data_IF_991128889383
#
_entry.id   IF_991128889383
#
_cell.length_a   1.000
_cell.length_b   1.000
_cell.length_c   1.000
_cell.angle_alpha   90.00
_cell.angle_beta   90.00
_cell.angle_gamma   90.00
#
_symmetry.space_group_name_H-M   'P 1'
#
loop_
_entity.id
_entity.type
_entity.pdbx_description
1 polymer ?
#
# COMPACT_ATOMS: atom_id res chain seq x y z
N UNK A 1 9.65 -1.50 2.79
CA UNK A 1 9.04 -1.37 3.67
C UNK A 1 7.71 -0.63 3.41
N UNK A 2 8.13 0.84 3.21
CA UNK A 2 7.47 2.02 2.53
C UNK A 2 6.40 1.42 1.29
N UNK A 3 6.57 0.76 0.64
CA UNK A 3 5.77 -0.20 -0.90
C UNK A 3 4.76 -0.97 0.02
N UNK A 4 5.13 -1.53 1.10
CA UNK A 4 4.19 -2.81 1.74
C UNK A 4 2.99 -1.64 2.47
N UNK A 5 3.34 -0.59 3.03
CA UNK A 5 2.36 0.44 3.50
C UNK A 5 1.83 0.96 3.04
N UNK A 6 2.13 1.37 1.30
CA UNK A 6 1.12 1.98 0.55
C UNK A 6 0.34 0.53 -0.09
N UNK A 7 0.91 -0.68 -0.03
CA UNK A 7 0.08 -1.52 -0.30
C UNK A 7 -1.34 -2.00 0.52
N UNK A 8 -0.54 -1.96 1.15
CA UNK A 8 -1.81 -2.63 2.55
C UNK A 8 -2.92 -1.22 3.04
N UNK A 9 -2.42 -0.14 2.67
CA UNK A 9 -3.51 1.24 2.91
C UNK A 9 -4.06 1.43 1.46
N UNK A 10 -3.72 1.31 0.64
CA UNK A 10 -4.25 1.05 -1.06
C UNK A 10 -5.66 -0.17 -0.82
N UNK A 11 -5.13 -0.89 -0.68
CA UNK A 11 -5.91 -2.49 -0.36
C UNK A 11 -7.43 -2.52 0.23
N UNK A 12 -6.96 -1.47 1.29
CA UNK A 12 -7.88 -1.39 2.16
C UNK A 12 -8.89 -0.25 1.93
N UNK A 13 -9.00 0.42 0.83
CA UNK A 13 -9.50 1.51 -0.01
C UNK A 13 -10.05 0.63 -1.42
N UNK A 14 -9.72 -0.40 -2.11
CA UNK A 14 -10.21 -1.54 -3.02
C UNK A 14 -10.71 -2.25 -2.29
N UNK A 15 -10.95 -2.47 -1.66
CA UNK A 15 -12.07 -3.48 -0.81
C UNK A 15 -13.47 -2.90 -0.52
N UNK A 16 -13.15 -1.18 0.23
CA UNK A 16 -14.71 -0.23 0.42
C UNK A 16 -15.20 -0.33 -1.04
N UNK A 17 -14.43 0.07 -2.22
CA UNK A 17 -15.09 0.69 -3.48
C UNK A 17 -15.94 -0.43 -3.79
N UNK A 18 -15.31 -1.81 -3.83
CA UNK A 18 -15.69 -2.59 -3.94
C UNK A 18 -17.43 -3.34 -3.98
N UNK A 19 -17.53 -3.28 -2.12
CA UNK A 19 -18.66 -3.14 -1.23
C UNK A 19 -19.99 -2.40 -2.15
N UNK A 20 -19.37 -1.16 -2.01
CA UNK A 20 -20.02 0.17 -2.65
C UNK A 20 -20.83 -0.45 -4.72
N UNK A 21 -19.60 -0.60 -5.28
CA UNK A 21 -19.87 -1.30 -6.54
C UNK A 21 -20.91 -2.43 -6.67
N UNK A 22 -20.76 -3.47 -5.59
CA UNK A 22 -21.88 -4.67 -5.48
C UNK A 22 -23.45 -4.07 -4.83
N UNK A 23 -22.86 -3.16 -4.13
CA UNK A 23 -24.37 -2.35 -3.68
C UNK A 23 -24.50 -1.75 -4.82
N UNK A 24 -24.39 -1.13 -5.37
CA UNK A 24 -24.80 0.01 -6.74
C UNK A 24 -25.14 -1.36 -7.81
N UNK A 25 -24.28 -2.14 -8.18
CA UNK A 25 -24.89 -2.71 -8.95
C UNK A 25 -26.20 -4.06 -8.63
N UNK A 26 -26.24 -3.96 -7.42
CA UNK A 26 -27.79 -4.33 -6.86
C UNK A 26 -28.61 -3.83 -6.79
N UNK A 27 -28.34 -1.94 -7.01
CA UNK A 27 -29.87 -1.26 -6.81
C UNK A 27 -30.34 -0.94 -8.22
N UNK A 28 -29.83 -0.86 -9.47
CA UNK A 28 -29.77 -0.87 -11.04
C UNK A 28 -31.20 -1.80 -11.36
N UNK A 29 -32.27 -2.38 -10.33
CA UNK A 29 -33.53 -3.02 -11.45
C UNK A 29 -34.65 -1.97 -11.38
N UNK A 30 -34.82 -1.07 -12.04
CA UNK A 30 -35.94 0.16 -12.56
C UNK A 30 -36.87 -0.92 -12.93
N UNK A 31 -37.98 -1.43 -12.04
CA UNK A 31 -39.84 -1.87 -12.41
C UNK A 31 -39.84 -1.33 -13.42
N UNK A 32 -40.29 -2.43 -14.24
CA UNK A 32 -41.78 -2.12 -15.14
C UNK A 32 -42.66 -3.10 -15.31
N UNK A 33 -43.68 -2.93 -14.63
CA UNK A 33 -44.42 -3.96 -14.69
C UNK A 33 -45.18 -4.42 -16.17
N UNK A 34 -45.82 -5.69 -16.22
CA UNK A 34 -47.15 -6.29 -16.82
C UNK A 34 -47.27 -6.96 -17.93
N UNK A 35 -47.30 -8.70 -17.54
CA UNK A 35 -48.94 -9.11 -18.29
C UNK A 35 -48.88 -10.34 -17.27
N UNK A 36 -50.08 -10.76 -17.45
CA UNK A 36 -50.87 -12.12 -15.83
C UNK A 36 -51.04 -13.53 -15.89
N UNK A 37 -51.49 -13.93 -14.91
CA UNK A 37 -52.35 -15.20 -14.61
C UNK A 37 -51.50 -16.32 -14.33
N UNK A 38 -51.40 -16.14 -12.92
CA UNK A 38 -52.80 -17.19 -12.00
C UNK A 38 -52.07 -18.62 -11.89
N UNK A 39 -52.75 -19.24 -10.58
CA UNK A 39 -52.76 -20.36 -10.04
C UNK A 39 -51.81 -20.94 -9.28
N UNK A 40 -51.22 -21.25 -7.74
CA UNK A 40 -52.73 -21.26 -6.68
C UNK A 40 -51.96 -22.14 -5.66
N UNK A 41 -52.48 -21.72 -4.23
CA UNK A 41 -52.81 -22.12 -2.95
C UNK A 41 -51.91 -23.06 -2.10
N UNK A 42 -51.63 -22.25 -0.94
CA UNK A 42 -51.95 -23.32 0.37
C UNK A 42 -50.57 -22.54 1.27
N UNK A 43 -50.99 -21.82 2.38
CA UNK A 43 -51.35 -22.26 3.92
C UNK A 43 -50.41 -22.39 5.03
N UNK A 44 -50.49 -21.75 5.46
CA UNK A 44 -49.61 -21.79 7.24
C UNK A 44 -48.84 -21.11 8.10
N UNK A 45 -48.79 -20.07 8.76
CA UNK A 45 -48.19 -20.32 10.07
C UNK A 45 -47.69 -18.60 9.97
N UNK A 46 -47.93 -17.84 11.35
CA UNK A 46 -47.20 -16.80 11.61
C UNK A 46 -46.87 -16.94 13.22
N UNK A 47 -44.93 -16.87 14.32
CA UNK A 47 -45.18 -16.20 15.11
C UNK A 47 -43.73 -15.65 15.20
N UNK A 48 -43.20 -14.02 15.09
CA UNK A 48 -42.09 -13.93 15.88
C UNK A 48 -40.91 -14.30 16.69
N UNK A 49 -39.84 -13.86 17.06
CA UNK A 49 -38.72 -14.53 17.67
C UNK A 49 -37.63 -13.90 17.57
N UNK A 50 -37.35 -12.64 17.87
CA UNK A 50 -35.86 -12.53 17.99
C UNK A 50 -34.77 -12.84 17.94
N UNK A 51 -33.65 -12.42 16.76
CA UNK A 51 -32.23 -12.61 17.45
C UNK A 51 -31.51 -11.40 16.17
N UNK A 52 -31.22 -10.29 17.07
CA UNK A 52 -30.84 -8.88 16.19
C UNK A 52 -29.17 -9.55 16.51
N UNK A 53 -28.65 -9.92 14.92
CA UNK A 53 -27.53 -10.32 14.70
C UNK A 53 -26.60 -9.10 13.74
N UNK A 54 -25.76 -8.93 14.19
CA UNK A 54 -25.26 -7.46 13.57
C UNK A 54 -24.85 -8.63 12.28
N UNK A 55 -24.92 -7.64 10.87
CA UNK A 55 -24.55 -8.41 9.50
C UNK A 55 -22.83 -7.78 9.41
N UNK A 56 -22.17 -8.36 10.06
CA UNK A 56 -20.68 -8.95 9.68
C UNK A 56 -21.06 -9.37 8.59
N UNK A 57 -19.98 -8.56 7.33
CA UNK A 57 -20.05 -8.92 5.70
C UNK A 57 -20.11 -10.56 5.35
N UNK A 58 -20.91 -10.94 4.88
CA UNK A 58 -20.48 -12.58 4.13
C UNK A 58 -19.43 -12.68 4.05
N UNK A 59 -18.36 -13.29 4.67
CA UNK A 59 -17.77 -14.47 4.56
C UNK A 59 -17.45 -16.01 5.24
N UNK A 60 -18.71 -16.30 5.07
CA UNK A 60 -19.68 -17.43 5.28
C UNK A 60 -20.53 -17.89 3.88
N UNK A 61 -19.29 -18.53 3.13
CA UNK A 61 -19.91 -19.50 2.17
C UNK A 61 -19.09 -20.58 3.06
N UNK A 62 -19.77 -21.51 4.01
CA UNK A 62 -19.66 -22.87 3.97
C UNK A 62 -19.32 -24.19 3.63
N UNK A 63 -19.52 -23.92 2.16
CA UNK A 63 -19.11 -24.86 0.89
C UNK A 63 -19.30 -23.85 -0.65
N UNK A 64 -17.97 -23.51 -0.34
CA UNK A 64 -17.82 -23.09 -2.46
C UNK A 64 -16.41 -22.26 -2.85
N UNK A 65 -15.48 -22.39 -2.15
CA UNK A 65 -14.07 -21.80 -2.82
C UNK A 65 -14.26 -20.25 -2.44
N UNK A 66 -13.38 -19.96 -1.22
CA UNK A 66 -12.45 -18.58 -1.26
C UNK A 66 -12.22 -18.07 -2.50
N UNK A 67 -12.90 -16.72 -2.56
CA UNK A 67 -12.47 -15.91 -3.60
C UNK A 67 -11.02 -15.17 -3.07
N UNK A 68 -9.49 -16.02 -4.13
CA UNK A 68 -7.90 -15.48 -3.65
C UNK A 68 -8.01 -13.78 -4.30
N UNK A 69 -7.51 -13.34 -3.60
CA UNK A 69 -6.18 -12.29 -4.06
C UNK A 69 -5.10 -12.27 -4.21
N UNK A 70 -4.30 -11.38 -4.96
CA UNK A 70 -2.97 -10.83 -5.22
C UNK A 70 -2.98 -9.96 -4.96
N UNK A 71 -2.18 -9.04 -4.30
CA UNK A 71 -1.91 -7.10 -4.16
C UNK A 71 -0.43 -6.84 -4.41
N UNK A 72 -0.33 -6.19 -5.18
CA UNK A 72 1.71 -5.95 -5.52
C UNK A 72 1.84 -4.23 -5.98
N UNK A 73 2.80 -4.27 -6.32
CA UNK A 73 3.44 -3.02 -6.89
C UNK A 73 4.29 -3.45 -8.00
N UNK A 74 3.85 -2.42 -9.35
CA UNK A 74 4.51 -2.18 -10.54
C UNK A 74 4.43 -1.45 -10.76
N UNK A 75 5.27 -1.18 -12.61
CA UNK A 75 5.82 0.02 -12.64
C UNK A 75 4.67 0.77 -13.40
N UNK A 76 4.39 2.64 -13.43
CA UNK A 76 2.91 3.16 -13.40
C UNK A 76 3.61 2.93 -15.30
N UNK A 77 4.44 3.01 -16.02
CA UNK A 77 4.53 2.90 -17.61
C UNK A 77 3.94 1.74 -17.92
N UNK A 78 4.12 0.44 -17.32
CA UNK A 78 3.35 -0.62 -17.68
C UNK A 78 2.07 -1.18 -17.22
N UNK A 79 1.62 -0.17 -16.28
CA UNK A 79 0.03 -0.08 -15.92
C UNK A 79 -1.24 -0.49 -17.29
N UNK A 80 -0.91 0.26 -18.29
CA UNK A 80 -2.44 -0.29 -18.94
C UNK A 80 -2.05 -1.30 -19.95
N UNK A 81 -0.87 -2.05 -20.18
CA UNK A 81 -0.38 -3.07 -20.49
C UNK A 81 -0.69 -4.58 -19.78
N UNK A 82 -0.25 -4.09 -18.75
CA UNK A 82 -0.69 -5.10 -17.64
C UNK A 82 -2.07 -5.86 -17.48
N UNK A 83 -3.22 -4.75 -17.44
CA UNK A 83 -4.29 -4.56 -17.34
C UNK A 83 -5.32 -5.59 -18.51
N UNK A 84 -4.44 -5.45 -19.92
CA UNK A 84 -4.83 -5.65 -20.93
C UNK A 84 -4.58 -6.90 -21.49
N UNK A 85 -3.01 -7.58 -20.76
CA UNK A 85 -2.92 -8.52 -20.96
C UNK A 85 -3.77 -9.85 -20.07
N UNK A 86 -3.79 -9.30 -18.63
CA UNK A 86 -4.03 -9.91 -17.50
C UNK A 86 -5.71 -10.14 -17.82
N UNK A 87 -6.44 -9.37 -18.50
CA UNK A 87 -8.25 -9.67 -18.94
C UNK A 87 -8.01 -10.77 -20.01
N UNK A 88 -6.80 -10.51 -21.16
CA UNK A 88 -6.80 -11.46 -21.80
C UNK A 88 -6.54 -13.13 -21.32
N UNK A 89 -5.70 -13.03 -21.08
CA UNK A 89 -4.77 -13.96 -20.25
C UNK A 89 -6.06 -14.88 -19.19
N UNK A 90 -6.74 -14.02 -18.21
CA UNK A 90 -7.73 -14.70 -17.34
C UNK A 90 -9.22 -14.30 -18.03
N UNK A 91 -9.58 -14.29 -19.77
CA UNK A 91 -10.95 -14.77 -20.16
C UNK A 91 -11.72 -13.74 -19.35
N UNK A 92 -11.97 -12.44 -18.80
CA UNK A 92 -12.81 -11.87 -17.82
C UNK A 92 -13.06 -12.31 -16.53
N UNK A 93 -12.36 -13.37 -16.02
CA UNK A 93 -12.96 -14.12 -14.77
C UNK A 93 -11.79 -14.26 -13.94
N UNK A 94 -10.88 -12.96 -14.02
CA UNK A 94 -10.22 -12.14 -13.23
C UNK A 94 -10.42 -10.71 -13.21
N UNK A 95 -10.36 -10.32 -11.83
CA UNK A 95 -10.53 -8.42 -11.67
C UNK A 95 -9.63 -8.01 -11.46
N UNK A 96 -8.74 -6.57 -11.51
CA UNK A 96 -7.66 -5.66 -11.22
C UNK A 96 -8.07 -4.82 -11.45
N UNK A 97 -7.64 -4.30 -9.77
CA UNK A 97 -7.83 -2.29 -9.68
C UNK A 97 -6.68 -1.89 -9.33
N UNK A 98 -6.33 -1.09 -10.20
CA UNK A 98 -4.76 -0.10 -9.78
C UNK A 98 -4.82 1.14 -9.60
N UNK A 99 -4.10 1.28 -8.31
CA UNK A 99 -4.32 2.76 -7.86
C UNK A 99 -3.55 4.02 -8.89
N UNK A 100 -4.53 5.12 -9.11
CA UNK A 100 -4.10 6.58 -9.99
C UNK A 100 -2.90 7.05 -8.94
N UNK A 101 -3.35 6.62 -7.63
CA UNK A 101 -2.22 7.62 -6.78
C UNK A 101 -0.51 7.06 -6.64
N UNK A 102 0.27 7.61 -7.11
CA UNK A 102 1.57 6.95 -7.87
C UNK A 102 2.63 6.82 -6.57
N UNK A 103 3.33 6.17 -6.47
CA UNK A 103 4.32 5.60 -5.65
C UNK A 103 5.37 6.54 -6.28
N UNK A 104 6.25 7.56 -5.52
CA UNK A 104 7.50 7.52 -5.72
C UNK A 104 8.55 7.30 -4.98
N UNK A 105 9.02 6.50 -5.54
CA UNK A 105 10.64 5.65 -4.39
C UNK A 105 11.93 6.23 -4.97
N UNK A 106 12.72 6.30 -4.58
CA UNK A 106 13.97 6.89 -4.45
C UNK A 106 14.74 5.82 -4.73
N UNK A 107 15.74 5.35 -5.88
CA UNK A 107 16.52 4.47 -6.19
C UNK A 107 17.74 4.23 -4.96
N UNK A 108 17.70 3.45 -4.23
CA UNK A 108 19.27 3.78 -3.55
C UNK A 108 20.80 3.55 -4.34
N UNK A 109 20.27 3.40 -5.24
CA UNK A 109 21.97 3.48 -5.94
C UNK A 109 22.18 4.76 -7.30
N UNK A 110 20.68 4.68 -7.87
CA UNK A 110 20.54 6.13 -8.80
C UNK A 110 20.21 6.90 -8.28
N UNK A 111 19.41 7.30 -7.09
CA UNK A 111 18.85 8.60 -6.52
C UNK A 111 18.01 8.79 -7.54
N UNK A 112 17.10 7.96 -8.58
CA UNK A 112 15.94 8.68 -9.34
C UNK A 112 15.33 8.50 -8.98
N UNK A 113 13.99 8.55 -9.14
CA UNK A 113 12.52 9.00 -8.95
C UNK A 113 11.84 7.88 -9.46
N UNK A 114 11.67 6.90 -8.77
CA UNK A 114 11.17 5.49 -9.33
C UNK A 114 9.94 5.68 -9.42
N UNK A 115 8.45 6.19 -10.22
CA UNK A 115 7.36 6.05 -10.32
C UNK A 115 6.60 4.30 -10.08
N UNK A 116 5.81 4.10 -9.28
CA UNK A 116 5.28 2.69 -9.06
C UNK A 116 3.71 3.38 -8.95
N UNK A 117 3.18 1.95 -9.12
CA UNK A 117 1.20 1.87 -8.36
C UNK A 117 1.28 0.52 -8.23
N UNK A 118 0.09 0.54 -6.84
CA UNK A 118 -0.23 -0.46 -6.72
C UNK A 118 -1.75 -1.06 -7.35
N UNK A 119 -1.58 -2.56 -7.34
CA UNK A 119 -2.55 -3.28 -7.76
C UNK A 119 -3.11 -4.14 -6.87
N UNK A 120 -4.29 -4.68 -7.24
CA UNK A 120 -4.71 -5.70 -6.50
C UNK A 120 -5.83 -6.40 -7.67
N UNK A 121 -5.79 -7.91 -7.60
CA UNK A 121 -6.35 -8.98 -8.64
C UNK A 121 -6.68 -9.77 -7.84
N UNK A 122 -8.22 -10.02 -8.04
CA UNK A 122 -9.13 -11.04 -7.89
C UNK A 122 -9.32 -12.09 -8.74
N UNK A 123 -9.24 -13.08 -8.00
CA UNK A 123 -9.55 -14.08 -8.74
C UNK A 123 -10.23 -15.19 -7.94
N UNK A 124 -10.98 -16.27 -8.64
CA UNK A 124 -11.08 -17.61 -8.11
C UNK A 124 -10.80 -18.99 -8.57
N UNK A 125 -9.58 -19.55 -7.73
CA UNK A 125 -9.17 -20.81 -8.24
C UNK A 125 -8.03 -20.74 -8.65
N UNK A 126 -7.19 -21.60 -8.18
CA UNK A 126 -5.68 -22.37 -8.38
C UNK A 126 -4.97 -21.91 -9.85
N UNK A 127 -6.14 -22.57 -10.71
CA UNK A 127 -5.53 -22.25 -12.11
C UNK A 127 -5.12 -21.09 -12.42
N UNK A 128 -6.40 -20.14 -11.70
CA UNK A 128 -6.20 -18.26 -12.52
C UNK A 128 -4.64 -17.72 -11.64
N UNK A 129 -4.72 -18.42 -10.50
CA UNK A 129 -3.54 -17.57 -9.40
C UNK A 129 -2.24 -18.11 -9.98
N UNK A 130 -1.73 -19.20 -10.98
CA UNK A 130 -0.64 -19.46 -11.64
C UNK A 130 -0.50 -18.77 -12.95
N UNK A 131 -1.44 -18.28 -13.45
CA UNK A 131 -1.54 -17.44 -14.38
C UNK A 131 -1.33 -15.60 -14.12
N UNK A 132 -1.60 -15.32 -12.81
CA UNK A 132 -1.71 -13.97 -12.04
C UNK A 132 -0.17 -14.15 -11.98
N UNK A 133 0.32 -14.76 -11.62
CA UNK A 133 1.77 -15.15 -10.70
C UNK A 133 2.78 -14.66 -11.91
N UNK A 134 2.63 -15.58 -13.32
CA UNK A 134 3.15 -15.53 -14.72
C UNK A 134 2.98 -13.96 -15.34
N UNK A 135 2.00 -13.39 -14.84
CA UNK A 135 1.96 -12.28 -15.85
C UNK A 135 2.81 -11.12 -14.52
N UNK A 136 2.36 -11.12 -13.19
CA UNK A 136 3.23 -10.59 -12.50
C UNK A 136 5.12 -10.41 -12.27
N UNK A 137 5.36 -11.64 -12.61
CA UNK A 137 6.67 -11.93 -13.17
C UNK A 137 7.36 -11.36 -14.37
N UNK A 138 6.81 -11.53 -15.80
CA UNK A 138 6.73 -10.98 -16.84
C UNK A 138 6.55 -9.25 -16.82
N UNK A 139 5.99 -8.41 -15.64
CA UNK A 139 5.71 -7.55 -15.47
C UNK A 139 7.09 -6.46 -14.71
N UNK A 140 7.71 -7.45 -14.07
CA UNK A 140 8.42 -6.86 -12.84
C UNK A 140 7.47 -6.38 -11.78
N UNK A 141 6.24 -6.86 -11.77
CA UNK A 141 5.50 -6.59 -10.36
C UNK A 141 6.04 -7.43 -9.04
N UNK A 142 6.15 -6.81 -7.93
CA UNK A 142 6.10 -7.23 -6.69
C UNK A 142 5.08 -7.51 -5.92
N UNK A 143 4.67 -8.90 -5.61
CA UNK A 143 3.74 -9.25 -5.16
C UNK A 143 3.90 -8.66 -3.28
N UNK A 144 3.16 -8.77 -2.46
CA UNK A 144 3.28 -8.91 -1.04
C UNK A 144 2.60 -9.72 -0.13
N UNK A 145 2.61 -10.79 0.81
CA UNK A 145 1.65 -11.27 1.16
C UNK A 145 0.55 -10.48 2.16
N UNK A 146 -0.80 -10.18 1.86
CA UNK A 146 -1.71 -9.36 2.50
C UNK A 146 -2.45 -10.20 2.99
N UNK A 147 -2.95 -9.99 4.16
CA UNK A 147 -4.23 -10.73 5.29
C UNK A 147 -5.74 -10.56 4.17
N UNK A 148 -6.21 -11.83 4.70
CA UNK A 148 -7.25 -11.85 4.01
C UNK A 148 -8.79 -11.25 4.62
N UNK A 149 -8.09 -10.94 6.00
CA UNK A 149 -9.01 -10.50 6.95
C UNK A 149 -8.96 -8.90 7.22
N UNK A 150 -9.95 -8.08 7.54
CA UNK A 150 -9.52 -6.43 7.31
C UNK A 150 -9.02 -5.98 8.85
N UNK A 151 -9.72 -6.51 9.88
CA UNK A 151 -8.58 -6.62 11.54
C UNK A 151 -7.01 -6.82 10.83
N UNK A 152 -7.08 -7.86 10.23
CA UNK A 152 -5.50 -7.84 10.37
C UNK A 152 -4.66 -7.71 9.13
N UNK A 153 -5.15 -6.85 8.40
CA UNK A 153 -5.09 -5.91 7.31
C UNK A 153 -4.09 -4.71 8.12
N UNK A 154 -4.95 -4.61 9.35
CA UNK A 154 -5.13 -2.84 9.98
C UNK A 154 -3.97 -2.98 10.97
N UNK A 155 -4.25 -4.11 11.53
CA UNK A 155 -2.75 -4.51 12.56
C UNK A 155 -1.29 -4.80 11.34
N UNK A 156 -1.61 -5.69 10.61
CA UNK A 156 0.00 -5.46 9.87
C UNK A 156 0.28 -3.97 9.51
N UNK A 157 -0.70 -2.96 9.00
CA UNK A 157 -0.53 -1.73 8.40
C UNK A 157 0.24 -1.03 9.84
N UNK A 158 -0.31 -1.19 10.89
CA UNK A 158 0.43 -0.31 12.40
C UNK A 158 1.58 -1.05 12.45
N UNK A 159 1.95 -2.61 12.68
CA UNK A 159 3.31 -3.20 12.75
C UNK A 159 4.51 -2.60 11.96
N UNK A 160 4.07 -2.28 10.49
CA UNK A 160 4.71 -1.94 9.70
C UNK A 160 5.02 -0.35 9.82
N UNK A 161 4.36 0.29 9.93
CA UNK A 161 4.07 1.58 10.57
C UNK A 161 5.09 2.06 11.76
N UNK A 162 4.82 1.11 12.43
CA UNK A 162 6.17 1.26 13.89
C UNK A 162 7.09 0.57 13.23
N UNK A 163 7.09 -0.29 12.34
CA UNK A 163 9.04 -0.62 12.04
C UNK A 163 9.82 0.56 11.18
N UNK A 164 8.55 1.13 10.45
CA UNK A 164 9.58 2.02 10.00
C UNK A 164 9.53 3.34 10.10
N UNK A 165 8.71 4.16 11.65
CA UNK A 165 9.54 5.01 12.10
C UNK A 165 10.68 4.47 13.51
N UNK A 166 10.60 3.22 14.14
CA UNK A 166 11.64 2.61 14.84
C UNK A 166 13.01 2.95 13.69
N UNK A 167 13.11 2.62 12.60
CA UNK A 167 14.36 2.53 11.81
C UNK A 167 14.72 4.15 10.95
N UNK A 168 13.30 4.84 10.93
CA UNK A 168 13.74 6.29 10.44
C UNK A 168 14.26 6.67 11.99
N UNK A 169 14.00 6.75 13.06
CA UNK A 169 14.63 7.10 14.63
C UNK A 169 15.86 6.58 13.87
N UNK A 170 16.51 5.86 13.93
CA UNK A 170 17.65 4.90 14.02
C UNK A 170 18.37 6.21 12.76
N UNK A 171 18.12 5.79 11.98
CA UNK A 171 18.97 6.90 10.68
C UNK A 171 19.09 8.48 11.29
N UNK A 172 17.47 8.68 11.42
CA UNK A 172 17.67 10.11 11.94
C UNK A 172 18.70 10.56 13.40
N UNK A 173 19.03 10.00 14.19
CA UNK A 173 19.85 9.57 15.40
C UNK A 173 21.46 9.56 14.83
N UNK A 174 21.53 8.39 14.08
CA UNK A 174 23.07 8.56 13.59
C UNK A 174 23.57 9.42 12.24
N UNK A 175 22.73 9.93 12.04
CA UNK A 175 23.00 11.29 10.52
C UNK A 175 23.13 12.37 11.90
N UNK A 176 22.15 12.73 12.57
CA UNK A 176 22.60 13.64 13.88
C UNK A 176 23.88 13.57 14.84
N UNK A 177 24.42 11.97 15.30
CA UNK A 177 26.06 12.03 15.50
C UNK A 177 26.78 12.40 14.68
N UNK A 178 26.61 12.30 13.19
CA UNK A 178 27.47 12.42 12.23
C UNK A 178 27.49 14.11 12.10
N UNK A 179 26.38 15.06 11.80
CA UNK A 179 26.66 16.64 11.73
C UNK A 179 26.83 16.91 12.91
N UNK A 180 26.60 17.02 14.08
CA UNK A 180 27.28 17.10 15.29
C UNK A 180 29.02 17.25 15.36
N UNK A 181 29.26 15.86 14.87
CA UNK A 181 30.96 15.54 14.85
C UNK A 181 31.38 16.90 14.16
N UNK A 182 31.02 16.65 12.66
CA UNK A 182 31.16 17.94 11.75
C UNK A 182 31.09 19.05 12.43
N UNK A 183 30.34 19.42 13.00
CA UNK A 183 30.32 20.70 13.34
C UNK A 183 31.15 21.04 14.24
N UNK A 184 31.45 20.29 15.13
CA UNK A 184 32.53 20.13 16.74
C UNK A 184 33.99 20.47 15.70
N UNK A 185 34.21 19.69 14.50
CA UNK A 185 35.28 19.64 13.92
C UNK A 185 36.09 21.31 12.99
N UNK A 186 35.02 21.83 12.47
CA UNK A 186 34.82 22.96 11.98
C UNK A 186 35.07 24.02 13.10
N UNK A 187 34.79 23.81 14.08
CA UNK A 187 34.13 25.01 14.88
C UNK A 187 35.87 24.82 15.69
N UNK A 188 36.46 23.80 15.77
CA UNK A 188 38.07 23.50 16.41
C UNK A 188 38.89 24.14 15.35
N UNK A 189 38.94 23.74 14.34
CA UNK A 189 39.46 24.29 13.24
C UNK A 189 39.52 25.98 13.07
N UNK A 190 38.10 26.75 13.32
CA UNK A 190 38.00 27.67 13.54
C UNK A 190 39.08 28.66 14.60
N UNK A 191 38.84 27.58 16.24
CA UNK A 191 38.98 28.19 17.30
C UNK A 191 40.87 27.79 17.33
N UNK A 192 41.23 26.87 16.72
CA UNK A 192 42.79 26.80 16.14
C UNK A 192 43.25 27.93 15.52
N UNK A 193 42.60 28.30 14.38
CA UNK A 193 43.31 29.14 13.64
C UNK A 193 43.20 30.46 13.87
N UNK A 194 41.92 31.07 14.75
CA UNK A 194 42.15 32.21 15.31
C UNK A 194 42.93 32.28 16.54
N UNK A 195 43.55 30.96 16.94
CA UNK A 195 44.38 31.46 18.06
C UNK A 195 45.97 31.55 17.67
N UNK A 196 46.14 30.89 16.75
CA UNK A 196 47.29 31.06 15.92
C UNK A 196 47.54 32.39 15.17
N UNK A 197 46.35 33.43 14.76
CA UNK A 197 46.38 34.15 14.15
C UNK A 197 46.73 35.86 15.36
N UNK A 198 45.98 35.08 16.56
CA UNK A 198 45.90 36.29 17.57
C UNK A 198 47.08 35.89 18.41
N UNK A 199 47.84 34.86 18.07
CA UNK A 199 49.65 34.84 18.47
C UNK A 199 50.53 35.58 17.63
N UNK A 200 50.57 35.24 16.32
CA UNK A 200 51.17 36.19 15.16
C UNK A 200 51.02 37.27 15.33
N UNK A 201 49.78 38.62 15.57
CA UNK A 201 49.54 39.66 15.40
C UNK A 201 49.99 39.88 16.86
N UNK A 202 50.21 39.35 18.45
CA UNK A 202 50.63 39.78 19.34
C UNK A 202 51.94 39.48 19.44
N UNK A 203 52.64 38.77 19.07
CA UNK A 203 54.38 38.66 18.60
C UNK A 203 54.82 39.28 17.73
N UNK A 204 54.12 40.28 16.69
CA UNK A 204 54.00 41.33 15.77
C UNK A 204 54.53 42.52 16.78
N UNK A 205 53.42 42.73 17.46
CA UNK A 205 52.96 44.14 17.90
C UNK A 205 54.20 44.37 19.44
N UNK A 206 54.84 42.79 20.03
CA UNK A 206 55.66 43.18 20.88
C UNK A 206 57.38 43.10 20.71
N UNK A 207 57.17 42.91 19.29
CA UNK A 207 58.47 43.25 18.30
C UNK A 207 58.31 44.87 18.00
N UNK A 208 57.43 45.54 17.88
CA UNK A 208 57.45 46.96 17.20
C UNK A 208 57.77 47.57 18.44
N UNK A 209 57.51 47.53 20.01
CA UNK A 209 57.50 47.76 20.89
C UNK A 209 58.84 47.75 21.58
N UNK A 210 60.02 47.71 20.66
CA UNK A 210 61.49 46.75 21.51
C UNK A 210 62.23 47.77 20.02
#
# INVERSE_FOLDING_TARGET
MREFQYVLQRVEQFFEVHAEDEAINNIEVPDTEQDTLQKSISAGGHISGANDVPLTPLLSDEKGENAWFVAGVMPLDKKHTFERVLWRACRRTAFVRISDVTLTLEDPVTLAPIIKCVFIVFFKGESLKLIVDKVCDGFNARQYPCPKTSKERQQALFETIARIQDLKTVIDSTQEHRFQRSIFELTLITVIVMGYSFRIIFYHERKEDR
#
